data_IF_768003212552
#
_entry.id   IF_768003212552
#
_cell.length_a   1.000
_cell.length_b   1.000
_cell.length_c   1.000
_cell.angle_alpha   90.00
_cell.angle_beta   90.00
_cell.angle_gamma   90.00
#
_symmetry.space_group_name_H-M   'P 1'
#
loop_
_entity.id
_entity.type
_entity.pdbx_description
1 polymer ?
#
# COMPACT_ATOMS: atom_id res chain seq x y z
N UNK A 1 -6.07 -3.74 -16.45
CA UNK A 1 -5.30 -2.38 -16.10
C UNK A 1 -4.73 -1.75 -17.33
N UNK A 2 -3.77 -2.16 -18.14
CA UNK A 2 -3.09 -1.79 -19.29
C UNK A 2 -4.31 -1.14 -20.45
N UNK A 3 -5.48 -1.74 -20.71
CA UNK A 3 -6.52 -1.53 -21.45
C UNK A 3 -7.11 -0.56 -20.72
N UNK A 4 -7.56 0.04 -19.70
CA UNK A 4 -8.07 0.66 -19.28
C UNK A 4 -7.44 2.06 -19.10
N UNK A 5 -6.22 2.17 -18.61
CA UNK A 5 -4.77 3.36 -19.17
C UNK A 5 -5.06 3.75 -20.14
N UNK A 6 -5.00 2.61 -21.58
CA UNK A 6 -4.57 3.33 -22.69
C UNK A 6 -5.99 3.62 -23.40
N UNK A 7 -7.43 3.16 -22.41
CA UNK A 7 -8.73 3.44 -23.53
C UNK A 7 -9.10 5.22 -22.69
N UNK A 8 -8.71 5.43 -21.52
CA UNK A 8 -9.17 6.59 -20.74
C UNK A 8 -8.24 7.55 -20.38
N UNK A 9 -6.55 7.22 -20.55
CA UNK A 9 -5.77 8.01 -19.65
C UNK A 9 -5.45 8.70 -18.67
N UNK A 10 -6.19 7.48 -17.70
CA UNK A 10 -5.78 7.74 -16.32
C UNK A 10 -4.61 7.70 -15.92
N UNK A 11 -4.00 8.57 -14.90
CA UNK A 11 -2.67 8.26 -14.12
C UNK A 11 -3.44 7.43 -12.82
N UNK A 12 -3.04 6.00 -13.13
CA UNK A 12 -3.39 4.68 -12.37
C UNK A 12 -1.89 4.58 -11.88
N UNK A 13 -2.42 3.80 -10.39
CA UNK A 13 -1.42 3.03 -9.86
C UNK A 13 -2.27 1.95 -9.65
N UNK A 14 -1.46 0.51 -9.94
CA UNK A 14 -2.06 -0.22 -9.75
C UNK A 14 -1.19 -1.23 -8.45
N UNK A 15 -2.07 -1.37 -7.45
CA UNK A 15 -1.44 -2.54 -6.02
C UNK A 15 -1.95 -3.78 -6.31
N UNK A 16 -0.93 -4.64 -6.03
CA UNK A 16 -0.63 -5.76 -6.32
C UNK A 16 -0.37 -5.97 -4.20
N UNK A 17 -0.77 -7.50 -4.42
CA UNK A 17 -0.57 -7.83 -2.75
C UNK A 17 0.33 -9.09 -3.22
N UNK A 18 1.69 -9.39 -2.66
CA UNK A 18 2.53 -10.30 -2.84
C UNK A 18 2.76 -10.87 -1.81
N UNK A 19 2.38 -12.11 -1.66
CA UNK A 19 2.76 -12.87 -0.39
C UNK A 19 4.05 -13.33 -0.41
N UNK A 20 4.88 -13.87 0.77
CA UNK A 20 5.79 -13.85 1.33
C UNK A 20 6.50 -15.06 0.46
N UNK A 21 5.69 -16.05 0.06
CA UNK A 21 5.94 -17.15 -0.77
C UNK A 21 6.35 -16.89 -2.25
N UNK A 22 5.90 -16.04 -2.69
CA UNK A 22 5.97 -15.29 -4.20
C UNK A 22 7.86 -14.26 -4.00
N UNK A 23 7.33 -13.55 -2.99
CA UNK A 23 8.82 -12.85 -2.59
C UNK A 23 9.78 -13.20 -2.97
N UNK A 24 10.20 -14.46 -2.11
CA UNK A 24 11.31 -15.33 -1.92
C UNK A 24 11.55 -16.22 -2.58
N UNK A 25 11.12 -15.99 -4.05
CA UNK A 25 11.13 -16.71 -5.46
C UNK A 25 12.61 -16.16 -5.98
N UNK A 26 13.69 -16.71 -5.89
CA UNK A 26 15.13 -16.03 -6.46
C UNK A 26 14.29 -15.27 -8.30
N UNK A 27 13.52 -16.23 -9.08
CA UNK A 27 13.66 -15.15 -10.22
C UNK A 27 12.17 -13.99 -10.07
N UNK A 28 11.96 -13.86 -9.33
CA UNK A 28 10.59 -12.86 -8.87
C UNK A 28 10.52 -11.84 -9.63
N UNK A 29 11.49 -11.06 -9.50
CA UNK A 29 12.10 -9.86 -10.06
C UNK A 29 12.02 -9.82 -11.25
N UNK A 30 12.64 -10.86 -11.45
CA UNK A 30 12.89 -10.75 -13.37
C UNK A 30 11.66 -11.38 -13.91
N UNK A 31 10.79 -12.30 -13.37
CA UNK A 31 9.58 -12.53 -13.84
C UNK A 31 8.44 -11.27 -13.80
N UNK A 32 8.58 -10.33 -12.85
CA UNK A 32 7.60 -9.38 -12.72
C UNK A 32 7.52 -8.56 -13.87
N UNK A 33 9.04 -8.21 -13.95
CA UNK A 33 9.63 -7.09 -15.19
C UNK A 33 9.26 -7.73 -16.17
N UNK A 34 9.41 -9.21 -16.51
CA UNK A 34 8.62 -9.65 -17.85
C UNK A 34 7.22 -9.75 -17.89
N UNK A 35 6.46 -9.58 -17.33
CA UNK A 35 5.26 -9.65 -17.20
C UNK A 35 5.03 -8.20 -17.59
N UNK A 36 5.57 -6.95 -16.93
CA UNK A 36 5.60 -5.33 -16.70
C UNK A 36 5.62 -4.83 -18.28
N UNK A 37 7.04 -5.70 -18.83
CA UNK A 37 7.07 -5.15 -20.09
C UNK A 37 6.46 -6.22 -21.08
N UNK A 38 5.49 -7.20 -21.42
CA UNK A 38 4.85 -7.64 -22.00
C UNK A 38 3.32 -7.06 -22.05
N UNK A 39 3.22 -6.29 -20.99
CA UNK A 39 1.63 -5.70 -20.85
C UNK A 39 1.94 -3.98 -21.07
N UNK A 40 3.32 -3.84 -21.46
CA UNK A 40 3.71 -2.02 -21.89
C UNK A 40 2.83 -1.06 -20.71
N UNK A 41 3.04 -2.06 -19.17
CA UNK A 41 2.76 -0.88 -18.20
C UNK A 41 4.01 -0.25 -17.57
N UNK A 42 4.35 0.71 -17.18
CA UNK A 42 5.48 1.56 -16.84
C UNK A 42 5.53 1.09 -15.34
N UNK A 43 6.70 1.01 -14.89
CA UNK A 43 6.72 0.40 -13.19
C UNK A 43 6.63 1.08 -12.41
N UNK A 44 6.45 2.54 -12.52
CA UNK A 44 6.10 3.32 -11.92
C UNK A 44 4.61 3.73 -11.38
N UNK A 45 3.88 2.76 -12.04
CA UNK A 45 2.28 2.33 -12.27
C UNK A 45 1.86 1.18 -11.55
N UNK A 46 2.96 0.71 -10.80
CA UNK A 46 2.59 -0.51 -10.03
C UNK A 46 3.39 -0.21 -8.46
N UNK A 47 2.59 -0.62 -7.85
CA UNK A 47 2.86 -1.05 -6.46
C UNK A 47 2.80 -1.88 -5.78
N UNK A 48 3.50 -2.50 -5.35
CA UNK A 48 3.57 -4.04 -5.06
C UNK A 48 3.73 -4.02 -2.94
N UNK A 49 1.98 -4.54 -3.00
CA UNK A 49 2.07 -4.27 -1.14
C UNK A 49 2.67 -5.48 -0.51
N UNK A 50 3.30 -5.35 0.46
CA UNK A 50 3.85 -6.73 1.12
C UNK A 50 3.83 -6.85 2.59
N UNK A 51 3.37 -7.60 3.05
CA UNK A 51 3.10 -7.94 4.72
C UNK A 51 4.31 -7.85 5.58
N UNK A 52 4.54 -7.22 6.30
CA UNK A 52 5.41 -6.96 7.72
C UNK A 52 5.86 -8.62 8.05
N UNK A 53 4.92 -9.28 7.88
CA UNK A 53 5.70 -10.75 8.11
C UNK A 53 7.11 -11.26 7.42
N UNK A 54 7.31 -10.41 5.99
CA UNK A 54 8.04 -11.64 5.19
C UNK A 54 9.47 -10.47 5.33
N UNK A 55 9.36 -9.60 6.67
CA UNK A 55 10.72 -8.72 7.07
C UNK A 55 11.61 -9.90 8.44
N UNK A 56 10.50 -11.04 8.83
CA UNK A 56 11.08 -11.57 10.18
C UNK A 56 11.97 -12.65 9.12
N UNK A 57 12.46 -13.57 8.76
CA UNK A 57 13.11 -14.23 7.78
C UNK A 57 14.63 -13.89 7.60
N UNK A 58 14.63 -12.69 6.72
CA UNK A 58 15.78 -12.61 6.16
C UNK A 58 15.70 -10.98 5.54
N UNK A 59 16.16 -10.16 6.85
CA UNK A 59 15.95 -8.67 6.56
C UNK A 59 16.43 -8.33 5.55
N UNK A 60 17.73 -8.62 5.58
CA UNK A 60 18.86 -7.84 4.20
C UNK A 60 18.82 -8.68 2.72
N UNK A 61 18.27 -10.25 2.62
CA UNK A 61 18.12 -10.05 1.56
C UNK A 61 16.79 -9.69 0.81
N UNK A 62 15.33 -9.66 1.77
CA UNK A 62 14.40 -8.48 1.43
C UNK A 62 14.62 -7.24 1.10
N UNK A 63 15.68 -6.64 1.82
CA UNK A 63 15.35 -5.25 1.42
C UNK A 63 16.82 -4.94 0.53
N UNK A 64 17.39 -5.89 0.20
CA UNK A 64 18.03 -5.94 -0.94
C UNK A 64 17.38 -5.49 -2.38
N UNK A 65 16.22 -6.45 -2.17
CA UNK A 65 15.50 -6.71 -3.41
C UNK A 65 14.34 -6.29 -3.38
N UNK A 66 13.96 -5.50 -2.52
CA UNK A 66 12.75 -4.04 -2.67
C UNK A 66 13.83 -3.47 -2.99
N UNK A 67 15.62 -2.45 -3.04
CA UNK A 67 15.63 -1.79 -3.15
C UNK A 67 16.00 -1.51 -5.08
N UNK A 68 16.36 -3.10 -5.14
CA UNK A 68 16.07 -3.34 -6.97
C UNK A 68 14.82 -3.29 -7.61
N UNK A 69 13.97 -3.58 -7.05
CA UNK A 69 12.47 -2.88 -7.42
C UNK A 69 12.09 -1.86 -7.27
N UNK A 70 12.54 -0.69 -6.69
CA UNK A 70 12.80 0.36 -6.39
C UNK A 70 13.54 1.21 -7.84
N UNK A 71 15.16 0.61 -7.86
CA UNK A 71 15.58 1.12 -9.08
C UNK A 71 14.96 0.57 -10.13
N UNK A 72 14.39 -0.09 -10.58
CA UNK A 72 13.46 -0.36 -11.34
C UNK A 72 12.27 0.93 -12.22
N UNK A 73 12.20 1.69 -10.68
CA UNK A 73 10.77 2.05 -10.28
C UNK A 73 9.82 1.62 -9.88
N UNK A 74 9.65 1.02 -9.84
CA UNK A 74 7.98 0.24 -9.10
C UNK A 74 8.07 0.32 -7.26
N UNK A 75 7.07 0.65 -7.27
CA UNK A 75 6.82 1.26 -5.97
C UNK A 75 6.63 0.26 -4.85
N UNK A 76 6.89 0.19 -3.29
CA UNK A 76 6.51 -0.83 -2.38
C UNK A 76 5.79 0.22 -1.29
N UNK A 77 4.63 -0.93 -1.17
CA UNK A 77 3.69 -0.45 0.36
C UNK A 77 4.11 -1.53 1.11
N UNK A 78 4.37 -1.35 2.87
CA UNK A 78 4.25 -2.14 3.76
C UNK A 78 2.52 -2.13 4.56
N UNK A 79 2.26 -3.23 4.32
CA UNK A 79 1.18 -3.79 4.22
C UNK A 79 0.85 -4.18 6.03
N UNK A 80 -0.61 -4.02 6.46
CA UNK A 80 -0.64 -4.58 7.96
C UNK A 80 0.06 -4.02 8.56
N UNK A 81 0.31 -3.07 8.70
CA UNK A 81 1.11 -2.47 9.49
C UNK A 81 0.86 -2.17 11.28
N UNK A 82 1.10 -2.71 12.06
CA UNK A 82 0.83 -2.65 13.39
C UNK A 82 0.17 -4.52 14.31
N UNK A 83 0.09 -4.68 13.15
CA UNK A 83 -0.36 -6.03 13.93
C UNK A 83 0.74 -7.20 13.96
N UNK A 84 2.18 -7.09 14.02
CA UNK A 84 2.76 -7.13 14.03
C UNK A 84 4.11 -7.07 15.15
N UNK A 85 5.41 -7.87 14.89
CA UNK A 85 6.63 -7.70 15.37
C UNK A 85 7.96 -6.52 14.79
N UNK A 86 6.92 -5.57 14.02
CA UNK A 86 8.20 -4.41 13.31
C UNK A 86 8.51 -3.55 14.71
N UNK A 87 10.32 -3.52 14.73
CA UNK A 87 10.58 -2.64 15.17
C UNK A 87 11.29 -1.67 14.23
N UNK A 88 10.67 -0.49 14.82
CA UNK A 88 11.01 0.68 14.65
C UNK A 88 12.23 0.91 13.98
N UNK A 89 13.24 0.03 14.36
CA UNK A 89 14.43 0.39 14.14
C UNK A 89 14.78 0.15 12.38
N UNK A 90 13.92 -1.10 12.10
CA UNK A 90 14.24 -1.65 10.71
C UNK A 90 13.18 -0.62 9.75
N UNK A 91 11.63 -0.24 10.29
CA UNK A 91 11.07 0.37 9.09
C UNK A 91 12.17 1.56 8.44
N UNK A 92 12.67 2.66 9.54
CA UNK A 92 13.87 3.08 8.79
C UNK A 92 14.72 2.96 7.82
N UNK A 93 15.02 1.83 7.98
CA UNK A 93 16.26 0.96 6.53
C UNK A 93 14.93 0.59 5.34
N UNK A 94 13.79 0.55 5.14
CA UNK A 94 13.17 -0.21 4.06
C UNK A 94 13.09 0.90 2.97
N UNK A 95 13.34 0.27 2.08
CA UNK A 95 13.15 1.66 0.53
C UNK A 95 12.08 1.44 0.53
N UNK A 96 10.72 1.69 0.86
CA UNK A 96 9.27 1.07 0.76
C UNK A 96 8.66 3.03 0.23
N UNK A 97 8.31 3.16 -0.32
CA UNK A 97 6.94 4.47 -0.60
C UNK A 97 5.98 5.00 0.53
N UNK A 98 5.46 3.87 0.76
CA UNK A 98 3.81 3.95 1.74
C UNK A 98 3.68 2.86 2.33
N UNK A 99 3.01 3.19 4.01
CA UNK A 99 2.92 2.14 4.62
C UNK A 99 1.32 2.25 5.13
N UNK A 100 0.82 0.78 5.13
CA UNK A 100 -0.57 1.03 5.47
C UNK A 100 -0.91 0.42 6.91
N UNK A 101 -2.11 1.34 7.48
CA UNK A 101 -2.31 1.00 8.97
C UNK A 101 -3.36 -0.01 8.56
N UNK A 102 -3.44 -0.72 9.17
CA UNK A 102 -4.42 -1.91 9.08
C UNK A 102 -5.57 -1.57 10.03
N UNK A 103 -6.82 -2.15 9.59
CA UNK A 103 -8.35 -1.69 9.79
C UNK A 103 -8.49 -1.93 11.28
N UNK A 104 -8.02 -2.76 12.05
CA UNK A 104 -7.85 -2.84 13.56
C UNK A 104 -7.96 -1.30 14.58
N UNK A 105 -6.87 -0.95 13.54
CA UNK A 105 -6.95 0.53 14.28
C UNK A 105 -7.82 1.24 14.08
N UNK A 106 -8.37 1.18 12.69
CA UNK A 106 -9.53 2.04 12.16
C UNK A 106 -10.97 1.81 13.05
N UNK A 107 -11.18 0.73 13.32
CA UNK A 107 -12.39 -0.20 14.06
C UNK A 107 -12.22 0.72 15.16
N UNK A 108 -11.65 0.61 15.87
CA UNK A 108 -11.68 1.12 17.17
C UNK A 108 -11.20 2.71 17.49
N UNK A 109 -11.10 3.34 15.98
CA UNK A 109 -10.65 4.44 16.49
C UNK A 109 -11.24 5.60 17.17
N UNK A 110 -12.26 5.57 17.31
CA UNK A 110 -13.98 6.61 17.74
C UNK A 110 -13.79 6.16 19.20
N UNK A 111 -13.65 4.66 19.55
CA UNK A 111 -13.88 4.30 20.67
C UNK A 111 -13.07 4.35 21.74
N UNK A 112 -11.70 3.77 21.65
CA UNK A 112 -10.49 3.77 21.97
C UNK A 112 -9.62 4.94 22.14
N UNK A 113 -9.17 5.29 23.34
CA UNK A 113 -8.56 6.33 23.02
C UNK A 113 -6.82 6.15 22.96
N UNK A 114 -6.61 4.95 23.36
CA UNK A 114 -5.20 4.58 23.43
C UNK A 114 -4.81 3.85 21.98
N UNK A 115 -5.86 3.94 20.97
CA UNK A 115 -6.14 3.70 19.33
C UNK A 115 -5.65 4.57 18.86
N UNK A 116 -6.18 5.70 19.29
CA UNK A 116 -6.02 7.07 18.71
C UNK A 116 -4.54 7.88 18.58
N UNK A 117 -4.42 7.58 20.08
CA UNK A 117 -2.71 7.63 20.08
C UNK A 117 -2.09 7.26 19.67
N UNK A 118 -1.87 5.97 19.04
CA UNK A 118 -0.91 4.75 18.34
C UNK A 118 -1.27 5.39 17.17
N UNK A 119 -2.77 5.54 16.20
CA UNK A 119 -2.78 6.16 15.05
C UNK A 119 -1.96 7.19 15.02
N UNK A 120 -2.37 8.38 15.76
CA UNK A 120 -1.68 9.31 15.76
C UNK A 120 -0.28 9.50 15.42
N UNK A 121 0.32 8.59 16.48
CA UNK A 121 1.93 8.06 16.78
C UNK A 121 2.21 7.73 15.18
N UNK A 122 1.77 7.07 14.61
CA UNK A 122 2.34 5.77 13.66
C UNK A 122 2.23 6.79 12.22
N UNK A 123 0.69 7.83 12.00
CA UNK A 123 0.96 8.98 11.22
C UNK A 123 2.16 10.15 11.38
N UNK A 124 2.23 10.71 12.44
CA UNK A 124 3.24 10.86 12.79
C UNK A 124 5.17 10.85 12.56
N UNK A 125 5.05 9.50 12.58
CA UNK A 125 6.54 8.71 12.52
C UNK A 125 6.95 8.45 10.91
N UNK A 126 5.22 8.08 10.29
CA UNK A 126 5.89 7.55 8.73
C UNK A 126 5.74 9.58 7.86
N UNK A 127 5.38 10.10 8.18
CA UNK A 127 5.55 11.58 7.56
C UNK A 127 6.95 12.11 8.09
N UNK A 128 7.47 11.70 9.41
CA UNK A 128 9.17 11.89 9.68
C UNK A 128 10.16 11.11 9.03
N UNK A 129 9.44 9.46 8.58
CA UNK A 129 10.44 9.04 7.68
C UNK A 129 10.52 9.33 5.83
N UNK A 130 9.50 10.29 5.78
CA UNK A 130 9.03 10.80 4.44
C UNK A 130 8.15 9.57 3.83
N UNK A 131 7.62 8.67 4.31
CA UNK A 131 6.82 7.55 3.30
C UNK A 131 5.35 8.40 3.78
N UNK A 132 4.49 7.70 2.44
CA UNK A 132 3.03 7.99 2.51
C UNK A 132 2.20 7.37 3.82
N UNK A 133 1.40 8.05 4.30
CA UNK A 133 0.26 6.76 5.08
C UNK A 133 -0.86 6.18 4.38
N UNK A 134 -1.50 5.49 4.61
CA UNK A 134 -2.55 5.21 4.04
C UNK A 134 -3.21 4.24 5.24
N UNK A 135 -4.48 4.76 5.92
CA UNK A 135 -6.08 4.10 6.74
C UNK A 135 -6.41 3.37 5.78
N UNK A 136 -6.56 2.16 6.28
CA UNK A 136 -7.49 1.15 6.01
C UNK A 136 -8.81 0.88 6.53
N UNK A 137 -9.74 0.41 6.04
CA UNK A 137 -10.81 0.05 6.30
C UNK A 137 -11.89 1.38 6.96
N UNK A 138 -11.72 2.19 6.40
CA UNK A 138 -12.38 3.20 6.91
C UNK A 138 -13.98 3.40 6.08
N UNK A 139 -14.74 3.31 7.01
CA UNK A 139 -16.41 2.76 7.02
C UNK A 139 -17.30 3.62 7.31
N UNK A 140 -16.68 5.21 8.20
CA UNK A 140 -17.60 5.80 9.16
C UNK A 140 -17.22 7.63 8.38
N UNK A 141 -17.93 8.41 8.60
CA UNK A 141 -17.34 9.66 7.84
C UNK A 141 -17.09 10.20 9.07
N UNK A 142 -16.90 10.06 10.55
CA UNK A 142 -16.15 10.27 11.77
C UNK A 142 -14.36 9.51 11.65
N UNK A 143 -14.70 8.74 11.13
CA UNK A 143 -12.74 7.99 11.60
C UNK A 143 -11.84 9.20 10.12
N UNK A 144 -13.11 9.59 9.02
CA UNK A 144 -12.40 9.86 7.99
C UNK A 144 -11.79 11.27 8.11
N UNK A 145 -13.09 11.79 8.87
CA UNK A 145 -12.89 13.76 9.29
C UNK A 145 -11.18 13.10 10.30
N UNK A 146 -11.72 12.49 11.32
CA UNK A 146 -10.40 12.20 12.15
C UNK A 146 -8.63 11.95 11.61
N UNK A 147 -8.76 11.12 10.99
CA UNK A 147 -7.44 10.57 9.83
C UNK A 147 -6.94 11.93 8.97
N UNK A 148 -8.13 12.31 8.35
CA UNK A 148 -7.66 13.95 7.41
C UNK A 148 -6.97 14.72 8.65
N UNK A 149 -7.24 15.06 9.47
CA UNK A 149 -7.30 15.93 10.63
C UNK A 149 -6.08 15.23 11.46
N UNK A 150 -5.18 14.41 11.47
CA UNK A 150 -3.81 13.78 11.64
C UNK A 150 -3.43 13.74 11.02
N UNK A 151 -3.65 14.24 9.56
CA UNK A 151 -2.58 14.33 8.47
C UNK A 151 -2.33 13.04 8.09
N UNK A 152 -3.24 12.05 7.88
CA UNK A 152 -3.01 10.95 6.82
C UNK A 152 -3.50 11.02 5.50
N UNK A 153 -2.17 10.58 4.84
CA UNK A 153 -2.44 10.86 3.24
C UNK A 153 -3.05 10.25 2.22
N UNK A 154 -3.76 9.44 2.26
CA UNK A 154 -4.36 8.39 1.82
C UNK A 154 -5.41 7.48 2.84
N UNK A 155 -7.11 7.47 2.71
CA UNK A 155 -7.78 7.11 3.29
C UNK A 155 -8.85 6.02 2.06
N UNK A 156 -8.81 4.67 2.51
CA UNK A 156 -9.09 3.68 1.92
C UNK A 156 -10.41 2.66 2.97
N UNK A 157 -11.41 2.17 2.11
CA UNK A 157 -12.54 2.07 2.90
C UNK A 157 -13.74 1.90 2.65
N UNK A 158 -14.77 1.03 2.87
CA UNK A 158 -16.32 0.87 2.27
C UNK A 158 -16.82 2.20 2.27
N UNK A 159 -16.49 3.17 3.32
CA UNK A 159 -17.02 4.92 3.09
C UNK A 159 -16.86 5.38 1.42
N UNK A 160 -15.53 4.91 0.51
CA UNK A 160 -15.72 5.66 -0.55
C UNK A 160 -16.15 4.30 -1.95
N UNK A 161 -16.44 3.23 -1.52
CA UNK A 161 -16.79 2.12 -2.56
C UNK A 161 -16.52 0.92 -2.33
N UNK A 162 -17.04 0.12 -2.07
CA UNK A 162 -16.73 -1.87 -1.74
C UNK A 162 -16.20 -1.90 -3.08
N UNK A 163 -15.05 -3.20 -3.19
CA UNK A 163 -14.34 -4.11 -3.94
C UNK A 163 -15.60 -4.22 -5.59
N UNK A 164 -15.24 -3.51 -6.51
CA UNK A 164 -16.11 -3.93 -7.66
C UNK A 164 -15.58 -5.08 -8.81
N UNK A 165 -16.56 -5.68 -9.77
CA UNK A 165 -16.13 -6.42 -10.75
C UNK A 165 -15.49 -5.33 -11.95
N UNK A 166 -14.87 -6.22 -12.68
CA UNK A 166 -14.26 -6.00 -14.17
C UNK A 166 -15.36 -4.63 -14.63
N UNK A 167 -16.26 -5.69 -15.00
CA UNK A 167 -17.53 -5.24 -15.54
C UNK A 167 -18.70 -3.46 -14.71
N UNK A 168 -18.12 -3.63 -13.33
CA UNK A 168 -18.87 -2.34 -12.91
C UNK A 168 -17.21 -1.06 -12.38
N UNK A 169 -16.34 -1.46 -12.96
CA UNK A 169 -15.21 -0.69 -12.47
C UNK A 169 -15.03 -0.08 -14.20
N UNK A 170 -15.67 -0.65 -15.07
CA UNK A 170 -15.18 -0.66 -16.69
C UNK A 170 -16.71 0.74 -16.80
N UNK A 171 -17.80 0.38 -15.90
CA UNK A 171 -19.09 1.16 -15.94
C UNK A 171 -19.01 2.29 -14.93
N UNK A 172 -17.97 2.48 -14.02
CA UNK A 172 -17.81 3.51 -13.43
C UNK A 172 -17.05 4.69 -14.25
N UNK A 173 -16.13 3.83 -14.59
CA UNK A 173 -14.93 4.95 -15.71
C UNK A 173 -15.66 5.04 -16.74
N UNK A 174 -16.45 5.37 -17.11
CA UNK A 174 -17.74 5.68 -18.52
C UNK A 174 -18.28 6.57 -18.27
N UNK A 175 -18.63 6.76 -16.87
CA UNK A 175 -19.35 8.38 -16.18
C UNK A 175 -18.06 8.89 -15.52
N UNK A 176 -16.84 8.76 -15.07
CA UNK A 176 -16.11 10.07 -15.22
C UNK A 176 -16.02 10.25 -15.84
N UNK A 177 -15.43 9.61 -17.19
CA UNK A 177 -14.31 10.14 -18.82
C UNK A 177 -15.02 9.97 -19.81
#
# INVERSE_FOLDING_TARGET
FSEWRNRYGIPFVLSVNISALQYQKEDFVDSLMNIIRKYDVAPEEIELEITESILIDDFRAVTEKMQLLKEYGIRISLDDFGTGFSSLSYLKKLPINTLKIDKSFTDTLLTDSATRIITESIVSMVKSLGFESIAEGVEEEQQYKYLRAIGCDIIQGYLFGKPLSREEIEQLLQKIY
#
